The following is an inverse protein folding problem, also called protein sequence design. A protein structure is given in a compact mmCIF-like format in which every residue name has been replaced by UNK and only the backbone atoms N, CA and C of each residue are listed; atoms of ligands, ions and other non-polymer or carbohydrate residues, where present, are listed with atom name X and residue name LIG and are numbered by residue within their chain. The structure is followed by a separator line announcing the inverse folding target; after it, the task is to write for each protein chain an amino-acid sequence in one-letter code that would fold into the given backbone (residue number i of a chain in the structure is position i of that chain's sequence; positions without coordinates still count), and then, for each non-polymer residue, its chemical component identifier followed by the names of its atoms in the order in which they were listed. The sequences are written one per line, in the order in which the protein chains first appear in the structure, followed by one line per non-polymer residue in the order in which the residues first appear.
data_IF_591730049442
#
_entry.id   IF_591730049442
#
_cell.length_a   1.000
_cell.length_b   1.000
_cell.length_c   1.000
_cell.angle_alpha   90.00
_cell.angle_beta   90.00
_cell.angle_gamma   90.00
#
_symmetry.space_group_name_H-M   'P 1'
#
loop_
_entity.id
_entity.type
_entity.pdbx_description
1 polymer ?
#
# COMPACT_ATOMS: atom_id res chain seq x y z
N UNK A 1 -7.28 -13.69 -14.92
CA UNK A 1 -6.57 -13.53 -14.63
C UNK A 1 -5.59 -15.80 -14.80
N UNK A 2 -4.55 -15.33 -14.97
CA UNK A 2 -4.09 -17.07 -14.99
C UNK A 2 -3.32 -16.94 -13.56
N UNK A 3 -3.67 -18.13 -12.60
CA UNK A 3 -3.14 -18.11 -11.55
C UNK A 3 -1.63 -19.21 -11.75
N UNK A 4 -0.90 -18.98 -11.20
CA UNK A 4 0.26 -20.58 -10.88
C UNK A 4 0.49 -20.66 -9.52
N UNK A 5 0.61 -22.01 -9.20
CA UNK A 5 0.52 -22.52 -7.64
C UNK A 5 1.99 -22.52 -7.50
N UNK A 6 2.83 -22.01 -6.59
CA UNK A 6 4.13 -21.67 -6.02
C UNK A 6 4.03 -22.09 -4.54
N UNK A 7 5.10 -23.09 -3.65
CA UNK A 7 5.26 -23.23 -2.69
C UNK A 7 6.25 -22.12 -1.90
N UNK A 8 5.73 -21.76 -0.96
CA UNK A 8 6.85 -20.97 0.16
C UNK A 8 6.14 -21.02 1.54
N UNK A 9 7.32 -20.80 2.07
CA UNK A 9 7.00 -20.95 3.97
C UNK A 9 6.47 -19.37 4.24
N UNK A 10 5.41 -19.93 4.92
CA UNK A 10 5.36 -18.23 6.08
C UNK A 10 5.33 -18.76 7.44
N UNK A 11 5.54 -18.05 8.18
CA UNK A 11 5.54 -18.37 9.74
C UNK A 11 3.99 -18.52 10.51
N UNK A 12 4.31 -19.23 11.17
CA UNK A 12 2.96 -20.37 11.54
C UNK A 12 2.28 -19.53 12.53
N UNK A 13 2.50 -18.29 12.88
CA UNK A 13 1.31 -17.60 13.50
C UNK A 13 0.89 -16.38 12.67
N UNK A 14 1.83 -16.05 11.30
CA UNK A 14 1.05 -15.07 10.70
C UNK A 14 0.03 -15.84 9.79
N UNK A 15 0.62 -17.06 9.24
CA UNK A 15 -0.34 -18.05 8.50
C UNK A 15 -1.96 -17.97 9.64
N UNK A 16 -1.49 -18.35 10.79
CA UNK A 16 -2.87 -18.89 11.47
C UNK A 16 -4.03 -17.40 11.95
N UNK A 17 -2.78 -16.55 12.10
CA UNK A 17 -3.75 -15.12 12.34
C UNK A 17 -5.01 -14.75 10.62
N UNK A 18 -3.74 -15.22 9.65
CA UNK A 18 -4.29 -14.79 8.33
C UNK A 18 -5.72 -15.73 8.12
N UNK A 19 -5.69 -17.00 8.67
CA UNK A 19 -6.76 -18.06 8.43
C UNK A 19 -7.99 -17.79 9.02
N UNK A 20 -7.71 -17.03 10.33
CA UNK A 20 -8.92 -16.62 11.05
C UNK A 20 -9.32 -15.71 11.10
N UNK A 21 -8.42 -14.68 9.93
CA UNK A 21 -9.21 -13.25 9.71
C UNK A 21 -9.86 -13.76 8.36
N UNK A 22 -9.88 -14.61 7.31
CA UNK A 22 -10.00 -14.83 5.89
C UNK A 22 -10.50 -16.16 5.86
N UNK A 23 -10.40 -17.15 6.99
CA UNK A 23 -10.59 -18.41 6.47
C UNK A 23 -9.64 -19.30 5.44
N UNK A 24 -9.90 -20.69 5.28
CA UNK A 24 -8.70 -21.42 4.89
C UNK A 24 -8.69 -21.02 3.04
N UNK A 25 -10.06 -20.65 2.69
CA UNK A 25 -10.43 -20.65 1.28
C UNK A 25 -9.91 -19.07 0.63
N UNK A 26 -10.22 -17.87 1.63
CA UNK A 26 -9.87 -17.10 1.55
C UNK A 26 -7.81 -16.46 1.57
N UNK A 27 -7.41 -17.60 2.31
CA UNK A 27 -5.97 -17.01 2.21
C UNK A 27 -5.26 -16.59 0.93
N UNK A 28 -5.82 -17.45 -0.56
CA UNK A 28 -4.81 -17.40 -1.51
C UNK A 28 -4.99 -15.83 -2.15
N UNK A 29 -6.52 -15.49 -1.83
CA UNK A 29 -7.18 -13.65 -2.52
C UNK A 29 -6.11 -13.06 -1.20
N UNK A 30 -5.96 -13.28 -0.21
CA UNK A 30 -5.53 -12.30 0.47
C UNK A 30 -4.13 -11.83 0.58
N UNK A 31 -3.40 -13.59 -0.23
CA UNK A 31 -2.06 -13.08 0.06
C UNK A 31 -2.13 -12.33 -1.60
N UNK A 32 -2.28 -12.74 -2.55
CA UNK A 32 -1.76 -11.97 -3.68
C UNK A 32 -2.78 -10.26 -4.02
N UNK A 33 -3.70 -10.38 -2.45
CA UNK A 33 -4.24 -8.52 -2.44
C UNK A 33 -2.96 -8.38 -1.72
N UNK A 34 -2.41 -8.52 -0.69
CA UNK A 34 -1.59 -8.01 0.25
C UNK A 34 -0.08 -8.01 -0.96
N UNK A 35 0.36 -9.14 -1.67
CA UNK A 35 1.26 -9.23 -2.41
C UNK A 35 1.26 -7.87 -3.31
N UNK A 36 0.33 -7.38 -4.14
CA UNK A 36 -0.06 -6.77 -4.94
C UNK A 36 0.04 -5.17 -4.58
N UNK A 37 -0.13 -4.67 -3.30
CA UNK A 37 -0.04 -3.60 -2.59
C UNK A 37 1.20 -3.38 -2.40
N UNK A 38 1.89 -4.42 -1.73
CA UNK A 38 2.96 -4.02 -1.67
C UNK A 38 4.66 -4.07 -2.71
N UNK A 39 4.41 -4.76 -3.83
CA UNK A 39 4.89 -4.66 -4.85
C UNK A 39 4.03 -3.26 -5.88
N UNK A 40 3.59 -2.53 -5.48
CA UNK A 40 2.83 -1.26 -5.65
C UNK A 40 3.55 -0.07 -4.89
N UNK A 41 3.85 -0.65 -3.55
CA UNK A 41 4.64 -0.12 -3.07
C UNK A 41 5.50 0.57 -2.89
N UNK A 42 6.58 -0.79 -3.36
CA UNK A 42 8.26 -1.06 -3.67
C UNK A 42 8.12 0.19 -5.21
N UNK A 43 7.33 -0.20 -5.74
CA UNK A 43 7.47 0.51 -7.06
C UNK A 43 7.40 2.41 -7.00
N UNK A 44 6.48 2.90 -5.71
CA UNK A 44 6.69 3.75 -5.30
C UNK A 44 7.80 4.37 -4.92
N UNK A 45 7.68 3.85 -3.81
CA UNK A 45 9.52 4.19 -3.15
C UNK A 45 10.17 4.36 -4.00
N UNK A 46 10.56 3.14 -4.82
CA UNK A 46 11.46 3.50 -5.89
C UNK A 46 12.24 4.50 -7.09
N UNK A 47 10.02 4.80 -7.09
CA UNK A 47 10.71 6.30 -8.34
C UNK A 47 10.70 7.63 -7.49
N UNK A 48 10.21 7.20 -6.13
CA UNK A 48 10.59 8.84 -5.07
C UNK A 48 11.98 8.91 -5.02
N UNK A 49 12.78 7.72 -4.73
CA UNK A 49 14.46 7.37 -4.59
C UNK A 49 15.01 7.94 -5.88
N UNK A 50 14.63 7.51 -7.01
CA UNK A 50 14.77 8.07 -8.49
C UNK A 50 14.61 9.99 -8.36
N UNK A 51 13.57 10.33 -8.01
CA UNK A 51 13.09 11.91 -8.46
C UNK A 51 14.13 12.47 -7.58
N UNK A 52 14.16 11.93 -6.14
CA UNK A 52 15.03 12.35 -4.98
C UNK A 52 16.35 13.12 -5.79
N UNK A 53 16.78 11.23 -6.16
CA UNK A 53 18.75 11.58 -6.56
C UNK A 53 18.61 13.19 -7.85
N UNK A 54 17.47 12.61 -8.71
CA UNK A 54 17.43 13.72 -9.90
C UNK A 54 17.17 15.19 -9.23
N UNK A 55 16.65 15.76 -8.41
CA UNK A 55 16.38 17.02 -7.92
C UNK A 55 16.14 17.48 -6.22
N UNK A 56 16.98 16.13 -5.70
CA UNK A 56 17.46 16.75 -4.18
C UNK A 56 16.37 16.40 -3.35
N UNK A 57 16.57 16.18 -1.78
CA UNK A 57 15.61 16.38 -1.05
C UNK A 57 14.25 17.32 -1.40
N UNK A 58 13.07 16.96 -0.51
CA UNK A 58 12.26 18.33 -0.79
C UNK A 58 12.54 19.19 0.22
N UNK A 59 12.36 20.80 -0.04
CA UNK A 59 12.52 21.49 1.44
C UNK A 59 11.38 21.47 2.27
N UNK A 60 11.85 21.12 3.60
CA UNK A 60 10.59 20.90 4.68
C UNK A 60 9.43 22.29 5.05
N UNK A 61 9.89 23.34 4.52
CA UNK A 61 9.04 24.37 4.59
C UNK A 61 7.68 24.31 3.47
N UNK A 62 8.60 24.45 2.20
CA UNK A 62 7.56 23.71 1.53
C UNK A 62 6.33 22.33 1.43
N UNK A 63 7.39 21.80 2.18
CA UNK A 63 6.38 20.22 2.46
C UNK A 63 5.09 20.55 3.55
N UNK A 64 6.07 21.72 4.69
CA UNK A 64 4.65 22.04 5.64
C UNK A 64 3.74 22.84 4.74
N UNK A 65 4.22 24.28 3.80
CA UNK A 65 3.39 24.52 3.20
C UNK A 65 2.09 23.79 2.78
N UNK A 66 2.48 22.71 1.48
CA UNK A 66 1.82 21.80 1.16
C UNK A 66 1.03 20.87 2.39
N UNK A 67 1.26 20.87 3.34
CA UNK A 67 0.12 20.16 4.16
C UNK A 67 -1.16 20.98 4.67
N UNK A 68 -0.50 22.81 4.91
CA UNK A 68 -1.37 23.16 5.25
C UNK A 68 -2.54 23.71 4.47
N UNK A 69 -2.07 23.84 2.72
CA UNK A 69 -3.03 23.80 1.93
C UNK A 69 -3.39 22.54 1.55
N UNK A 70 -3.62 21.13 1.83
CA UNK A 70 -3.81 19.97 1.39
C UNK A 70 -5.24 19.84 1.88
N UNK A 71 -6.26 19.38 1.72
CA UNK A 71 -7.85 19.49 2.25
C UNK A 71 -7.67 18.26 3.06
N UNK A 72 -7.96 18.34 4.58
CA UNK A 72 -8.00 17.38 5.70
C UNK A 72 -8.91 16.13 5.20
N UNK A 73 -8.33 15.22 5.79
CA UNK A 73 -8.40 13.44 5.59
C UNK A 73 -10.42 13.91 5.35
N UNK A 74 -11.38 14.79 6.13
CA UNK A 74 -12.43 14.81 6.50
C UNK A 74 -12.96 15.29 5.16
N UNK A 75 -12.83 16.16 4.76
CA UNK A 75 -13.47 17.16 3.58
C UNK A 75 -13.55 16.34 2.24
N UNK A 76 -12.51 14.97 2.07
CA UNK A 76 -12.47 14.14 1.13
C UNK A 76 -13.31 12.98 1.22
N UNK A 77 -13.84 12.74 2.41
CA UNK A 77 -14.86 11.50 2.79
C UNK A 77 -16.09 12.03 2.25
N UNK A 78 -16.52 13.44 2.86
CA UNK A 78 -17.78 13.74 2.30
C UNK A 78 -18.21 13.86 0.78
N UNK A 79 -17.08 14.40 -0.29
CA UNK A 79 -17.36 14.23 -1.54
C UNK A 79 -17.36 13.17 -2.60
N UNK A 80 -17.08 11.80 -1.73
CA UNK A 80 -16.67 10.85 -2.04
C UNK A 80 -18.38 9.92 -2.33
N UNK A 81 -19.20 10.36 -1.01
CA UNK A 81 -20.41 9.61 -0.85
C UNK A 81 -21.72 10.39 -1.21
N UNK A 82 -21.07 11.76 -2.25
CA UNK A 82 -22.41 12.19 -2.87
C UNK A 82 -22.31 12.29 -4.52
N UNK A 83 -21.39 11.05 -4.41
CA UNK A 83 -21.50 10.40 -6.03
C UNK A 83 -21.96 9.08 -5.88
#
# INVERSE_FOLDING_TARGET
MRTEKVSLSLEETLLAEARETVGIRGLSSYVNRALRQQLQQDRLTALLAELEKEHGPVDPALLEEARRAWPAPELNVAKRRSA
#
